data_IF_223879307820
#
_entry.id   IF_223879307820
#
_cell.length_a   1.000
_cell.length_b   1.000
_cell.length_c   1.000
_cell.angle_alpha   90.00
_cell.angle_beta   90.00
_cell.angle_gamma   90.00
#
_symmetry.space_group_name_H-M   'P 1'
#
loop_
_entity.id
_entity.type
_entity.pdbx_description
1 polymer ?
#
# COMPACT_ATOMS: atom_id res chain seq x y z
N UNK A 1 -7.39 12.10 -12.91
CA UNK A 1 -8.28 11.51 -11.92
C UNK A 1 -7.35 9.72 -11.96
N UNK A 2 -7.14 8.96 -12.96
CA UNK A 2 -6.15 8.09 -12.12
C UNK A 2 -5.15 8.35 -11.31
N UNK A 3 -4.46 8.83 -11.05
CA UNK A 3 -3.27 9.60 -10.48
C UNK A 3 -3.59 9.82 -9.17
N UNK A 4 -4.75 10.54 -9.12
CA UNK A 4 -5.42 10.90 -7.35
C UNK A 4 -5.56 9.78 -6.87
N UNK A 5 -6.26 8.87 -7.81
CA UNK A 5 -6.71 7.76 -6.99
C UNK A 5 -5.57 6.81 -6.74
N UNK A 6 -5.05 6.71 -6.66
CA UNK A 6 -3.16 6.02 -6.68
C UNK A 6 -2.94 6.53 -5.34
N UNK A 7 -2.41 7.77 -5.42
CA UNK A 7 -1.97 8.54 -4.34
C UNK A 7 -3.18 8.37 -3.25
N UNK A 8 -4.44 8.60 -3.21
CA UNK A 8 -5.15 7.91 -1.94
C UNK A 8 -5.21 6.79 -1.36
N UNK A 9 -4.84 5.96 -2.15
CA UNK A 9 -4.61 4.82 -1.87
C UNK A 9 -3.64 3.99 -1.15
N UNK A 10 -2.58 4.75 -2.05
CA UNK A 10 -0.99 4.34 -1.04
C UNK A 10 -1.36 5.23 0.18
N UNK A 11 -1.68 6.13 0.20
CA UNK A 11 -1.84 6.97 1.79
C UNK A 11 -2.99 6.32 2.90
N UNK A 12 -3.77 5.46 1.91
CA UNK A 12 -4.97 4.85 3.17
C UNK A 12 -4.13 3.77 3.28
N UNK A 13 -3.31 3.13 2.49
CA UNK A 13 -2.23 1.67 2.79
C UNK A 13 -1.36 1.70 3.26
N UNK A 14 -0.57 2.87 3.49
CA UNK A 14 0.82 3.31 3.99
C UNK A 14 0.47 4.08 5.55
N UNK A 15 -0.80 3.89 5.96
CA UNK A 15 -1.04 4.72 7.31
C UNK A 15 -0.97 3.52 8.46
N UNK A 16 -0.81 3.63 9.54
CA UNK A 16 -1.03 2.58 10.48
C UNK A 16 -2.45 3.08 11.20
N UNK A 17 -2.57 1.93 11.92
CA UNK A 17 -4.08 1.23 12.38
C UNK A 17 -4.44 0.85 13.61
N UNK A 18 -4.66 1.62 14.11
CA UNK A 18 -5.02 1.56 16.06
C UNK A 18 -4.94 -0.20 15.70
N UNK A 19 -6.22 -0.51 14.97
CA UNK A 19 -6.93 -1.75 15.25
C UNK A 19 -6.15 -3.15 14.40
N UNK A 20 -4.93 -2.54 13.79
CA UNK A 20 -4.12 -3.76 13.66
C UNK A 20 -2.96 -3.70 13.99
N UNK A 21 -2.77 -3.04 15.64
CA UNK A 21 -1.25 -3.02 16.44
C UNK A 21 -0.63 -2.37 15.72
N UNK A 22 -0.67 -0.97 15.63
CA UNK A 22 -0.01 -0.12 14.87
C UNK A 22 0.44 -0.20 13.21
N UNK A 23 0.39 -1.54 12.98
CA UNK A 23 0.60 -2.11 11.02
C UNK A 23 -0.17 -0.98 10.52
N UNK A 24 0.36 -1.06 9.17
CA UNK A 24 0.20 -0.62 8.49
C UNK A 24 -0.73 -1.70 7.05
N UNK A 25 -2.17 -1.41 7.01
CA UNK A 25 -2.82 -2.45 6.26
C UNK A 25 -1.61 -3.23 4.83
N UNK A 26 -1.03 -2.01 4.56
CA UNK A 26 -0.33 -3.63 4.01
C UNK A 26 1.13 -4.31 3.82
N UNK A 27 1.55 -4.12 5.37
CA UNK A 27 2.12 -4.95 6.21
C UNK A 27 1.09 -6.34 6.32
N UNK A 28 0.05 -6.12 7.18
CA UNK A 28 -0.70 -7.13 7.38
C UNK A 28 -1.64 -7.92 5.90
N UNK A 29 -1.54 -7.50 4.63
CA UNK A 29 -2.07 -7.77 3.26
C UNK A 29 -0.82 -9.25 3.30
N UNK A 30 0.48 -8.66 3.69
CA UNK A 30 1.82 -9.25 3.01
C UNK A 30 2.08 -10.27 4.05
N UNK A 31 1.45 -10.11 4.99
CA UNK A 31 1.50 -11.49 6.21
C UNK A 31 0.66 -12.72 6.20
N UNK A 32 -0.42 -12.01 5.45
CA UNK A 32 -1.84 -12.89 5.39
C UNK A 32 -1.91 -13.51 4.15
N UNK A 33 -1.20 -12.89 3.15
CA UNK A 33 -0.80 -13.57 1.58
C UNK A 33 0.27 -14.25 1.23
N UNK A 34 1.54 -14.08 2.25
CA UNK A 34 2.67 -14.27 1.70
C UNK A 34 2.94 -13.43 0.31
N UNK A 35 2.76 -12.45 -0.43
CA UNK A 35 2.59 -12.04 -0.93
C UNK A 35 2.96 -10.45 -1.08
N UNK A 36 4.46 -10.53 -0.90
CA UNK A 36 5.07 -8.80 -0.98
C UNK A 36 4.32 -8.02 -2.47
N UNK A 37 3.13 -7.36 -2.04
CA UNK A 37 3.00 -6.26 -2.80
C UNK A 37 3.76 -5.14 -3.21
N UNK A 38 4.60 -4.84 -2.81
CA UNK A 38 6.12 -4.32 -3.26
C UNK A 38 5.75 -4.80 -4.68
N UNK A 39 4.93 -3.96 -5.51
CA UNK A 39 4.53 -3.90 -6.90
C UNK A 39 6.31 -3.69 -7.60
N UNK A 40 7.14 -4.27 -7.93
CA UNK A 40 8.09 -4.34 -8.60
C UNK A 40 8.17 -3.30 -9.21
N UNK A 41 8.87 -2.19 -8.84
CA UNK A 41 9.48 -0.79 -8.91
C UNK A 41 8.77 0.10 -9.99
N UNK A 42 7.13 -0.44 -9.78
CA UNK A 42 5.90 0.29 -10.56
C UNK A 42 5.74 1.83 -9.53
N UNK A 43 6.11 2.30 -9.09
CA UNK A 43 6.58 4.06 -9.44
C UNK A 43 7.44 3.82 -10.85
N UNK A 44 7.17 3.37 -11.57
CA UNK A 44 7.60 3.95 -12.98
C UNK A 44 6.95 4.88 -13.43
N UNK A 45 6.92 6.68 -13.05
CA UNK A 45 7.01 7.70 -13.47
C UNK A 45 7.14 7.55 -15.52
N UNK A 46 5.26 6.74 -15.52
CA UNK A 46 5.00 7.33 -17.21
C UNK A 46 5.42 8.82 -17.58
N UNK A 47 6.95 8.78 -17.75
CA UNK A 47 7.66 10.32 -18.45
C UNK A 47 6.77 10.18 -20.27
#
# INVERSE_FOLDING_TARGET
>A
MKKEAFRVTDLMNNRPRKCLGWKVPFEVFAEMTGEDCFLNGSVVLMG
#
